data_IF_906424224588
#
_entry.id   IF_906424224588
#
_cell.length_a   1.000
_cell.length_b   1.000
_cell.length_c   1.000
_cell.angle_alpha   90.00
_cell.angle_beta   90.00
_cell.angle_gamma   90.00
#
_symmetry.space_group_name_H-M   'P 1'
#
loop_
_entity.id
_entity.type
_entity.pdbx_description
1 polymer ?
#
# COMPACT_ATOMS: atom_id res chain seq x y z
N UNK A 1 9.11 -0.59 -16.82
CA UNK A 1 7.36 -0.74 -17.20
C UNK A 1 6.71 -0.33 -15.73
N UNK A 2 5.98 0.87 -16.15
CA UNK A 2 5.24 1.31 -15.10
C UNK A 2 4.50 0.50 -13.87
N UNK A 3 4.77 0.28 -13.06
CA UNK A 3 4.20 -0.10 -11.53
C UNK A 3 3.34 0.89 -11.22
N UNK A 4 3.37 2.00 -11.39
CA UNK A 4 2.54 3.07 -10.85
C UNK A 4 1.74 3.81 -12.04
N UNK A 5 0.74 3.59 -12.13
CA UNK A 5 -1.09 3.91 -12.68
C UNK A 5 -0.74 5.40 -12.26
N UNK A 6 -0.64 6.45 -13.00
CA UNK A 6 -0.79 7.66 -12.82
C UNK A 6 -2.86 7.94 -13.13
N UNK A 7 -3.30 8.50 -11.84
CA UNK A 7 -4.83 8.80 -12.22
C UNK A 7 -5.54 10.08 -12.17
N UNK A 8 -4.56 11.10 -11.61
CA UNK A 8 -4.99 12.43 -11.61
C UNK A 8 -4.47 13.32 -12.30
N UNK A 9 -4.95 14.53 -13.01
CA UNK A 9 -4.47 15.48 -13.96
C UNK A 9 -5.20 16.86 -14.14
N UNK A 10 -5.10 17.60 -13.07
CA UNK A 10 -6.15 18.64 -12.61
C UNK A 10 -6.01 19.44 -13.75
N UNK A 11 -6.52 19.52 -15.12
CA UNK A 11 -6.60 21.10 -15.61
C UNK A 11 -7.18 22.11 -14.75
N UNK A 12 -6.15 22.91 -14.25
CA UNK A 12 -7.11 23.97 -13.86
C UNK A 12 -6.85 25.14 -15.00
N UNK A 13 -8.08 26.14 -15.72
CA UNK A 13 -8.20 26.89 -16.67
C UNK A 13 -9.39 27.82 -15.83
N UNK A 14 -8.92 28.88 -15.47
CA UNK A 14 -8.70 30.25 -14.94
C UNK A 14 -9.50 30.19 -13.25
N UNK A 15 -8.19 30.61 -12.59
CA UNK A 15 -9.02 31.62 -11.35
C UNK A 15 -7.71 31.94 -10.81
N UNK A 16 -7.47 33.06 -10.27
CA UNK A 16 -6.58 34.01 -9.42
C UNK A 16 -6.19 33.62 -8.14
N UNK A 17 -5.30 32.35 -7.49
CA UNK A 17 -4.87 32.96 -5.86
C UNK A 17 -3.38 31.55 -5.94
N UNK A 18 -2.54 31.66 -5.94
CA UNK A 18 -1.29 30.94 -5.41
C UNK A 18 -1.16 29.23 -5.30
N UNK A 19 -0.91 28.91 -6.68
CA UNK A 19 -0.19 27.37 -7.07
C UNK A 19 -0.97 26.65 -6.48
N UNK A 20 -1.91 25.78 -6.94
CA UNK A 20 -2.15 24.77 -7.21
C UNK A 20 -1.57 23.72 -8.28
N UNK A 21 -0.63 23.71 -7.78
CA UNK A 21 0.22 22.73 -9.25
C UNK A 21 -0.18 21.16 -9.80
N UNK A 22 -0.69 20.90 -10.53
CA UNK A 22 -0.96 19.48 -10.67
C UNK A 22 -0.69 18.73 -9.76
N UNK A 23 -1.32 17.96 -8.61
CA UNK A 23 -1.27 17.35 -8.08
C UNK A 23 -1.75 15.52 -8.39
N UNK A 24 -0.96 15.25 -8.55
CA UNK A 24 -0.68 13.41 -9.34
C UNK A 24 -0.84 12.70 -8.17
N UNK A 25 -1.70 11.69 -8.52
CA UNK A 25 -1.88 10.42 -7.72
C UNK A 25 -1.00 9.26 -8.37
N UNK A 26 -0.60 8.38 -7.89
CA UNK A 26 0.04 7.25 -8.51
C UNK A 26 -0.15 5.98 -7.60
N UNK A 27 -0.88 4.85 -7.92
CA UNK A 27 -1.44 3.92 -7.60
C UNK A 27 -0.58 2.69 -7.46
N UNK A 28 0.50 2.00 -6.34
CA UNK A 28 1.17 0.85 -6.84
C UNK A 28 0.37 -0.13 -6.29
N UNK A 29 -0.23 -1.11 -7.73
CA UNK A 29 -1.06 -2.60 -7.26
C UNK A 29 0.37 -3.71 -6.83
N UNK A 30 -0.51 -4.08 -5.86
CA UNK A 30 0.33 -5.36 -5.08
C UNK A 30 -0.89 -6.77 -5.07
N UNK A 31 -1.71 -5.85 -4.73
CA UNK A 31 -2.96 -6.97 -4.57
C UNK A 31 -2.22 -8.99 -5.00
N UNK A 32 -3.02 -9.97 -4.19
CA UNK A 32 -2.90 -11.06 -4.83
C UNK A 32 -3.96 -11.80 -4.56
N UNK A 33 -4.91 -12.20 -5.03
CA UNK A 33 -6.00 -12.69 -4.79
C UNK A 33 -5.55 -14.18 -4.45
N UNK A 34 -6.86 -14.41 -3.41
CA UNK A 34 -6.45 -16.42 -2.99
C UNK A 34 -5.80 -16.02 -2.11
N UNK A 35 -4.55 -15.36 -1.12
CA UNK A 35 -4.03 -14.81 -0.58
C UNK A 35 -3.99 -15.06 0.85
N UNK A 36 -3.68 -15.91 2.02
CA UNK A 36 -4.06 -15.62 3.66
C UNK A 36 -3.15 -14.69 4.07
N UNK A 37 -3.49 -13.74 5.03
CA UNK A 37 -2.56 -12.96 5.79
C UNK A 37 -1.13 -13.72 6.17
N UNK A 38 -0.76 -14.82 6.65
CA UNK A 38 0.39 -15.64 6.81
C UNK A 38 1.12 -15.07 5.25
N UNK A 39 0.69 -15.35 4.43
CA UNK A 39 1.43 -15.17 3.33
C UNK A 39 2.25 -13.59 3.02
N UNK A 40 1.95 -13.30 4.12
CA UNK A 40 2.02 -11.76 3.54
C UNK A 40 2.79 -11.13 4.96
N UNK A 41 3.70 -12.36 5.32
CA UNK A 41 4.17 -11.72 6.80
C UNK A 41 5.95 -11.73 6.39
N UNK A 42 6.53 -10.82 6.74
CA UNK A 42 7.48 -10.07 6.44
C UNK A 42 8.75 -11.32 5.85
N UNK A 43 9.37 -11.18 4.75
CA UNK A 43 10.72 -12.21 4.64
C UNK A 43 9.58 -13.49 3.63
N UNK A 44 8.33 -13.10 3.22
CA UNK A 44 7.45 -13.99 2.43
C UNK A 44 7.27 -12.84 0.60
N UNK A 45 7.16 -13.91 -0.15
CA UNK A 45 7.34 -13.08 -1.53
C UNK A 45 6.40 -11.84 -1.73
N UNK A 46 5.02 -12.31 -1.34
CA UNK A 46 4.50 -11.52 -1.54
C UNK A 46 4.12 -10.09 -0.95
N UNK A 47 4.57 -9.84 0.31
CA UNK A 47 5.35 -8.78 1.06
C UNK A 47 6.65 -8.00 0.57
N UNK A 48 7.66 -8.82 0.30
CA UNK A 48 9.16 -8.57 -0.41
C UNK A 48 8.60 -7.66 -1.47
N UNK A 49 8.08 -8.37 -2.34
CA UNK A 49 7.68 -7.98 -3.61
C UNK A 49 6.40 -6.49 -3.30
N UNK A 50 5.73 -6.71 -2.58
CA UNK A 50 5.06 -5.17 -2.50
C UNK A 50 5.69 -3.91 -1.73
N UNK A 51 6.77 -4.32 -0.97
CA UNK A 51 7.35 -3.04 -0.59
C UNK A 51 8.89 -3.10 -1.62
N UNK A 52 9.38 -3.85 -2.29
CA UNK A 52 10.20 -3.57 -3.32
C UNK A 52 9.29 -2.69 -4.49
N UNK A 53 8.04 -3.29 -5.25
CA UNK A 53 7.58 -1.96 -6.00
C UNK A 53 7.04 -0.43 -4.96
N UNK A 54 6.91 -0.37 -3.87
CA UNK A 54 6.65 0.43 -3.05
C UNK A 54 7.85 1.76 -3.44
N UNK A 55 9.32 0.93 -3.03
CA UNK A 55 9.95 2.21 -3.01
C UNK A 55 10.84 2.27 -4.42
N UNK A 56 10.65 1.13 -5.71
CA UNK A 56 10.86 1.58 -6.89
C UNK A 56 9.79 2.79 -7.48
N UNK A 57 8.78 2.62 -6.92
CA UNK A 57 7.64 3.89 -6.99
C UNK A 57 8.14 5.36 -6.42
N UNK A 58 8.58 5.59 -5.35
CA UNK A 58 9.33 6.58 -4.78
C UNK A 58 10.47 6.79 -5.78
N UNK A 59 11.03 6.53 -5.85
CA UNK A 59 12.44 6.11 -6.53
C UNK A 59 12.47 6.62 -8.08
N UNK A 60 11.39 6.05 -9.01
CA UNK A 60 11.29 6.12 -10.65
C UNK A 60 10.17 8.30 -10.27
N UNK A 61 9.36 7.97 -9.48
CA UNK A 61 8.61 9.20 -9.69
C UNK A 61 8.26 10.56 -8.67
N UNK A 62 9.70 10.47 -7.55
CA UNK A 62 9.60 11.49 -6.59
C UNK A 62 9.41 12.08 -5.84
N UNK A 63 7.91 11.15 -5.71
CA UNK A 63 6.33 11.15 -4.65
C UNK A 63 6.81 10.49 -3.84
N UNK A 64 6.02 10.61 -2.24
CA UNK A 64 6.03 10.42 -1.54
C UNK A 64 5.11 9.15 -0.95
N UNK A 65 5.20 8.25 -0.06
CA UNK A 65 3.92 6.95 0.13
C UNK A 65 2.56 7.47 0.87
N UNK A 66 1.65 8.02 0.23
CA UNK A 66 0.39 8.91 1.44
C UNK A 66 -0.26 7.62 1.93
N UNK A 67 -0.52 6.76 1.76
CA UNK A 67 -1.02 5.51 2.38
C UNK A 67 -1.06 3.87 2.00
N UNK A 68 -1.04 2.94 2.66
CA UNK A 68 -1.42 1.90 2.13
C UNK A 68 -3.40 1.53 2.33
N UNK A 69 -3.81 1.12 0.88
CA UNK A 69 -4.58 0.18 0.63
C UNK A 69 -4.71 -0.94 1.28
N UNK A 70 -5.26 -1.72 2.57
CA UNK A 70 -5.26 -2.80 2.49
C UNK A 70 -6.67 -3.81 2.67
N UNK A 71 -6.90 -4.51 1.70
CA UNK A 71 -8.73 -5.39 1.44
C UNK A 71 -7.79 -6.88 1.31
N UNK A 72 -8.08 -7.21 2.25
CA UNK A 72 -7.91 -8.79 2.07
C UNK A 72 -8.20 -9.46 3.69
N UNK A 73 -8.91 -10.74 4.29
CA UNK A 73 -9.72 -11.72 4.93
C UNK A 73 -10.34 -12.74 4.66
N UNK A 74 -10.52 -12.62 3.57
CA UNK A 74 -12.01 -13.58 3.19
C UNK A 74 -10.80 -15.24 3.19
N UNK A 75 -9.64 -15.15 2.73
CA UNK A 75 -9.32 -16.44 2.22
C UNK A 75 -8.97 -16.89 4.21
N UNK A 76 -8.81 -16.06 5.16
CA UNK A 76 -8.08 -16.98 6.68
C UNK A 76 -9.29 -17.05 7.22
N UNK A 77 -10.51 -16.94 6.47
CA UNK A 77 -11.98 -17.04 7.47
C UNK A 77 -12.51 -18.31 7.42
N UNK A 78 -11.66 -19.33 6.34
CA UNK A 78 -12.04 -20.73 6.05
C UNK A 78 -11.22 -21.76 7.20
N UNK A 79 -10.55 -21.07 8.16
CA UNK A 79 -10.15 -22.18 9.15
C UNK A 79 -10.23 -20.94 10.26
N UNK A 80 -10.83 -21.80 11.76
CA UNK A 80 -10.76 -20.66 12.68
C UNK A 80 -9.32 -20.58 13.60
N UNK A 81 -8.43 -21.34 13.48
CA UNK A 81 -7.06 -20.85 13.27
C UNK A 81 -6.78 -19.74 12.66
N UNK A 82 -6.60 -19.53 11.60
CA UNK A 82 -6.65 -18.08 11.04
C UNK A 82 -7.01 -17.47 11.15
N UNK A 83 -8.51 -17.16 11.32
CA UNK A 83 -9.19 -16.22 11.57
C UNK A 83 -9.18 -15.36 12.83
N UNK A 84 -8.36 -16.91 14.17
CA UNK A 84 -8.20 -16.10 15.47
C UNK A 84 -7.31 -15.26 15.70
N UNK A 85 -5.89 -16.12 14.59
CA UNK A 85 -5.01 -15.08 14.32
C UNK A 85 -5.06 -13.82 13.53
N UNK A 86 -5.64 -13.62 12.79
CA UNK A 86 -6.09 -12.49 12.05
C UNK A 86 -5.14 -11.17 12.73
N UNK A 87 -5.58 -10.46 13.61
CA UNK A 87 -5.72 -9.18 14.13
C UNK A 87 -4.66 -9.10 14.62
N UNK A 88 -3.27 -10.36 15.37
CA UNK A 88 -2.41 -9.55 15.42
C UNK A 88 -1.44 -10.07 14.39
N UNK A 89 -1.46 -11.02 13.31
CA UNK A 89 -0.49 -10.96 11.88
C UNK A 89 -1.03 -9.33 11.01
N UNK A 90 -2.34 -8.93 11.47
CA UNK A 90 -2.66 -7.81 11.14
C UNK A 90 -1.87 -6.62 11.63
N UNK A 91 -1.82 -6.45 12.80
CA UNK A 91 -0.52 -5.20 13.33
C UNK A 91 0.59 -5.65 13.27
N UNK A 92 1.70 -6.94 13.53
CA UNK A 92 2.67 -7.13 12.44
C UNK A 92 2.57 -6.53 11.39
N UNK A 93 1.65 -7.18 10.06
CA UNK A 93 2.11 -6.60 8.97
C UNK A 93 1.94 -5.11 8.61
N UNK A 94 1.35 -4.42 9.63
CA UNK A 94 1.36 -2.73 9.83
C UNK A 94 2.82 -2.39 10.10
N UNK A 95 2.92 -3.03 11.34
CA UNK A 95 4.36 -2.43 11.60
C UNK A 95 5.66 -2.49 10.91
N UNK A 96 5.54 -3.65 10.17
CA UNK A 96 6.47 -4.55 9.11
C UNK A 96 6.63 -2.92 8.00
N UNK A 97 5.05 -2.83 7.78
CA UNK A 97 5.35 -1.85 6.89
C UNK A 97 5.92 -0.44 6.87
N UNK A 98 5.81 -0.11 7.85
CA UNK A 98 6.11 1.42 8.44
C UNK A 98 7.67 0.64 9.00
N UNK A 99 8.30 -0.26 9.51
CA UNK A 99 9.80 -0.40 9.53
C UNK A 99 10.39 -0.35 7.77
N UNK A 100 9.89 -1.28 7.79
CA UNK A 100 10.48 -1.72 5.83
C UNK A 100 10.13 -0.13 5.21
N UNK A 101 8.84 0.52 4.72
CA UNK A 101 9.30 2.04 4.27
C UNK A 101 9.70 3.23 4.89
N UNK A 102 10.39 2.72 6.24
CA UNK A 102 10.69 4.13 7.04
C UNK A 102 9.60 5.10 6.86
N UNK A 103 8.57 4.69 7.46
CA UNK A 103 7.43 5.43 7.35
C UNK A 103 6.94 5.01 9.01
N UNK A 104 7.07 5.91 10.62
CA UNK A 104 6.74 5.16 11.22
C UNK A 104 4.91 5.73 11.68
N UNK A 105 4.29 6.93 11.15
CA UNK A 105 2.86 6.88 10.82
C UNK A 105 2.32 6.64 9.32
N UNK A 106 2.97 5.59 8.94
CA UNK A 106 2.03 5.21 7.72
C UNK A 106 0.86 4.77 8.15
N UNK A 107 0.02 5.60 7.45
CA UNK A 107 -1.47 5.47 7.37
C UNK A 107 -2.22 4.43 6.20
N UNK A 108 -2.69 3.25 7.54
CA UNK A 108 -3.08 2.10 6.45
C UNK A 108 -4.51 2.05 6.71
N UNK A 109 -5.27 2.14 5.45
CA UNK A 109 -6.67 1.89 5.55
C UNK A 109 -7.28 1.08 5.08
N UNK A 110 -7.54 -0.10 6.21
CA UNK A 110 -8.15 -1.80 6.03
C UNK A 110 -9.68 -1.37 6.29
N UNK A 111 -10.58 -2.20 5.84
CA UNK A 111 -12.50 -2.67 5.81
C UNK A 111 -12.26 -3.54 6.85
#
# INVERSE_FOLDING_TARGET
>A
MPFAHRVLLHHAANSSSSSRDGLVLGLVPAAVGGTRIWMWARGQPLYEAAVARARAAVDAGGGTIGAVLWFQGESDTIELHDATAYGGRMERLVNDFRADLGLPNLLVIQD
#
